data_IF_020193111611
#
_entry.id   IF_020193111611
#
_cell.length_a   1.000
_cell.length_b   1.000
_cell.length_c   1.000
_cell.angle_alpha   90.00
_cell.angle_beta   90.00
_cell.angle_gamma   90.00
#
_symmetry.space_group_name_H-M   'P 1'
#
loop_
_entity.id
_entity.type
_entity.pdbx_description
1 polymer ?
#
# COMPACT_ATOMS: atom_id res chain seq x y z
N UNK A 1 52.47 20.00 39.19
CA UNK A 1 50.96 19.91 38.27
C UNK A 1 51.59 18.83 37.10
N UNK A 2 50.36 18.16 36.96
CA UNK A 2 50.85 17.12 35.74
C UNK A 2 50.61 17.73 34.14
N UNK A 3 51.43 17.03 33.64
CA UNK A 3 51.37 17.72 32.37
C UNK A 3 50.21 17.60 31.28
N UNK A 4 49.48 17.91 30.16
CA UNK A 4 48.81 17.78 29.72
C UNK A 4 48.66 16.46 29.08
N UNK A 5 49.77 15.70 28.84
CA UNK A 5 50.08 14.47 28.18
C UNK A 5 49.98 13.19 29.22
N UNK A 6 50.15 13.89 30.56
CA UNK A 6 49.63 12.83 31.51
C UNK A 6 48.05 13.02 32.17
N UNK A 7 47.86 13.83 31.98
CA UNK A 7 45.99 13.85 32.26
C UNK A 7 45.98 13.03 30.97
N UNK A 8 46.25 13.19 30.03
CA UNK A 8 45.29 12.60 28.74
C UNK A 8 45.77 11.19 28.88
N UNK A 9 47.34 10.31 29.26
CA UNK A 9 47.16 9.65 29.16
C UNK A 9 46.41 8.56 30.85
N UNK A 10 46.36 9.57 31.79
CA UNK A 10 45.50 8.70 32.69
C UNK A 10 44.17 8.02 32.57
N UNK A 11 43.56 9.43 31.65
CA UNK A 11 42.20 9.51 30.78
C UNK A 11 41.85 8.19 29.83
N UNK A 12 43.00 8.01 29.15
CA UNK A 12 43.26 7.16 27.98
C UNK A 12 43.40 5.51 28.62
N UNK A 13 44.00 5.43 29.90
CA UNK A 13 43.81 3.90 30.42
C UNK A 13 42.95 3.84 31.30
N UNK A 14 41.97 4.61 31.56
CA UNK A 14 40.86 4.48 32.22
C UNK A 14 39.41 4.41 30.84
N UNK A 15 39.95 4.62 29.98
CA UNK A 15 38.94 4.49 28.99
C UNK A 15 38.24 5.43 28.56
N UNK A 16 38.36 6.79 29.39
CA UNK A 16 37.18 7.78 29.58
C UNK A 16 37.43 9.07 28.35
N UNK A 17 38.50 8.61 27.66
CA UNK A 17 38.82 9.98 26.04
C UNK A 17 37.91 9.94 25.04
N UNK A 18 37.42 10.57 24.72
CA UNK A 18 37.23 10.96 23.26
C UNK A 18 37.82 10.89 22.02
N UNK A 19 37.18 10.80 20.74
CA UNK A 19 38.16 10.70 19.92
C UNK A 19 39.00 11.83 19.42
N UNK A 20 38.45 12.94 19.95
CA UNK A 20 39.48 13.85 19.88
C UNK A 20 40.19 14.28 20.92
N UNK A 21 40.29 13.88 21.85
CA UNK A 21 41.83 13.97 23.03
C UNK A 21 42.27 13.08 22.42
N UNK A 22 41.92 12.03 21.68
CA UNK A 22 43.08 10.69 21.42
C UNK A 22 43.66 10.77 20.22
N UNK A 23 43.39 11.55 19.54
CA UNK A 23 44.02 12.77 18.39
C UNK A 23 44.93 13.14 19.09
N UNK A 24 44.72 14.22 19.80
CA UNK A 24 45.78 15.21 20.20
C UNK A 24 46.65 14.51 21.05
N UNK A 25 46.19 13.90 22.19
CA UNK A 25 47.01 12.73 23.09
C UNK A 25 48.30 11.82 21.54
N UNK A 26 47.89 11.30 20.97
CA UNK A 26 48.98 10.46 19.72
C UNK A 26 49.92 12.05 18.68
N UNK A 27 49.67 13.20 18.97
CA UNK A 27 50.02 13.89 18.41
C UNK A 27 50.88 14.80 19.37
N UNK A 28 50.78 14.69 20.42
CA UNK A 28 51.27 15.32 21.14
C UNK A 28 52.76 14.34 21.89
N UNK A 29 52.11 13.16 22.24
CA UNK A 29 53.07 11.93 22.46
C UNK A 29 54.14 11.81 21.29
N UNK A 30 54.02 11.91 19.86
CA UNK A 30 54.92 11.95 19.09
C UNK A 30 55.63 13.19 18.60
N UNK A 31 55.09 14.31 19.40
CA UNK A 31 56.14 15.54 19.42
C UNK A 31 57.05 15.60 20.45
N UNK A 32 56.75 15.25 21.82
CA UNK A 32 57.06 15.39 23.00
C UNK A 32 58.55 14.79 22.62
N UNK A 33 59.34 14.84 23.42
CA UNK A 33 60.94 13.88 24.12
C UNK A 33 60.71 13.01 25.56
N UNK A 34 60.81 11.67 25.13
CA UNK A 34 60.63 10.79 26.30
C UNK A 34 58.98 10.10 25.49
N UNK A 35 58.09 9.02 26.43
CA UNK A 35 57.58 8.59 26.59
C UNK A 35 57.57 7.15 25.54
N UNK A 36 58.87 6.74 25.37
CA UNK A 36 59.13 5.63 23.76
C UNK A 36 57.94 4.31 24.50
N UNK A 37 57.73 4.11 24.92
CA UNK A 37 56.62 2.40 25.18
C UNK A 37 55.13 3.20 24.56
N UNK A 38 54.65 4.70 24.98
CA UNK A 38 53.55 5.28 23.80
C UNK A 38 53.64 5.09 23.02
N UNK A 39 54.46 5.96 22.52
CA UNK A 39 55.50 5.94 21.15
C UNK A 39 55.18 4.31 20.42
N UNK A 40 55.52 3.58 20.82
CA UNK A 40 55.90 2.43 20.37
C UNK A 40 54.50 1.76 19.97
N UNK A 41 53.64 1.99 21.38
CA UNK A 41 52.28 1.61 21.40
C UNK A 41 51.54 2.14 20.08
N UNK A 42 51.74 3.90 20.09
CA UNK A 42 50.23 4.23 18.83
C UNK A 42 51.26 3.87 17.08
N UNK A 43 52.82 4.22 17.30
CA UNK A 43 52.92 3.68 15.76
C UNK A 43 51.89 2.09 15.54
N UNK A 44 52.78 1.40 16.60
CA UNK A 44 52.38 -0.17 16.19
C UNK A 44 50.49 -0.21 15.99
N UNK A 45 49.66 0.73 16.29
CA UNK A 45 48.75 0.43 15.82
C UNK A 45 48.22 1.30 14.65
N UNK A 46 48.89 2.60 14.35
CA UNK A 46 49.12 3.01 12.91
C UNK A 46 49.27 2.20 12.28
N UNK A 47 50.57 0.85 11.82
CA UNK A 47 50.97 0.07 11.16
C UNK A 47 49.83 -0.87 10.97
N UNK A 48 48.93 -1.61 11.82
CA UNK A 48 47.83 -2.37 11.91
C UNK A 48 46.75 -1.99 11.18
N UNK A 49 46.99 -0.37 11.14
CA UNK A 49 45.40 0.30 10.08
C UNK A 49 46.17 -0.36 8.79
N UNK A 50 46.92 -0.28 8.77
CA UNK A 50 47.87 -0.26 6.65
C UNK A 50 47.81 -1.75 6.35
N UNK A 51 47.83 -2.55 7.24
CA UNK A 51 47.97 -4.23 7.38
C UNK A 51 46.44 -4.44 6.92
N UNK A 52 46.54 -5.00 5.39
CA UNK A 52 45.33 -5.85 4.92
C UNK A 52 45.08 -7.11 4.96
N UNK A 53 44.08 -7.19 5.95
CA UNK A 53 44.36 -8.88 6.02
C UNK A 53 44.04 -10.16 5.22
N UNK A 54 45.19 -10.63 5.36
CA UNK A 54 46.00 -11.49 4.11
C UNK A 54 44.86 -12.87 3.90
N UNK A 55 44.25 -13.00 5.23
CA UNK A 55 43.32 -14.20 5.06
C UNK A 55 41.77 -14.03 5.52
N UNK A 56 41.44 -13.03 5.11
CA UNK A 56 39.60 -13.26 5.20
C UNK A 56 38.84 -13.62 3.71
N UNK A 57 38.89 -15.17 4.55
CA UNK A 57 37.78 -15.68 3.67
C UNK A 57 36.25 -15.59 3.86
N UNK A 58 36.24 -14.12 3.39
CA UNK A 58 34.69 -14.43 3.07
C UNK A 58 33.84 -15.40 2.40
N UNK A 59 32.88 -15.80 2.49
CA UNK A 59 32.09 -16.91 1.99
C UNK A 59 31.45 -15.82 0.37
N UNK A 60 31.70 -16.50 -0.83
CA UNK A 60 31.16 -15.74 -1.69
C UNK A 60 29.95 -15.75 -1.52
N UNK A 61 28.62 -15.65 -1.18
CA UNK A 61 27.59 -15.66 -1.19
C UNK A 61 27.17 -15.58 -2.65
N UNK A 62 26.56 -16.52 -3.40
CA UNK A 62 25.96 -16.16 -4.73
C UNK A 62 25.18 -16.15 -5.03
N UNK A 63 24.81 -14.39 -4.83
CA UNK A 63 23.07 -14.00 -5.33
C UNK A 63 23.48 -14.32 -6.60
N UNK A 64 21.99 -15.16 -6.76
CA UNK A 64 21.46 -15.28 -7.91
C UNK A 64 21.05 -14.24 -9.04
N UNK A 65 21.89 -13.55 -9.75
CA UNK A 65 22.13 -12.29 -10.65
C UNK A 65 20.60 -12.67 -11.61
N UNK A 66 19.79 -11.92 -11.48
CA UNK A 66 18.68 -12.66 -12.64
C UNK A 66 18.92 -11.26 -13.03
N UNK A 67 18.72 -11.85 -14.82
CA UNK A 67 19.02 -11.04 -15.57
C UNK A 67 18.27 -9.54 -15.74
N UNK A 68 18.38 -8.13 -15.64
CA UNK A 68 17.31 -7.46 -15.81
C UNK A 68 16.49 -6.99 -16.84
N UNK A 69 17.59 -7.44 -18.25
CA UNK A 69 16.76 -7.55 -19.14
C UNK A 69 15.56 -8.61 -19.49
N UNK A 70 15.47 -9.14 -18.74
CA UNK A 70 14.41 -9.93 -18.88
C UNK A 70 13.06 -9.81 -18.01
N UNK A 71 13.57 -8.87 -17.05
CA UNK A 71 12.48 -8.40 -16.30
C UNK A 71 12.00 -7.60 -16.86
N UNK A 72 12.72 -6.79 -17.52
CA UNK A 72 12.00 -5.54 -18.53
C UNK A 72 11.18 -5.70 -19.03
N UNK A 73 11.95 -7.04 -20.12
CA UNK A 73 10.73 -7.63 -21.08
C UNK A 73 9.54 -8.32 -20.23
N UNK A 74 9.31 -8.91 -19.38
CA UNK A 74 8.16 -9.11 -18.73
C UNK A 74 7.19 -8.40 -18.17
N UNK A 75 7.54 -7.05 -17.71
CA UNK A 75 7.36 -5.83 -17.31
C UNK A 75 6.46 -5.14 -18.55
N UNK A 76 6.82 -5.14 -19.78
CA UNK A 76 6.43 -4.74 -20.60
C UNK A 76 5.52 -5.47 -21.62
N UNK A 77 5.12 -6.94 -21.24
CA UNK A 77 4.39 -7.82 -22.13
C UNK A 77 3.16 -7.85 -21.13
N UNK A 78 3.11 -8.01 -19.57
CA UNK A 78 2.07 -7.72 -18.42
C UNK A 78 1.61 -6.03 -18.76
N UNK A 79 2.42 -5.41 -18.72
CA UNK A 79 1.01 -3.70 -19.18
C UNK A 79 0.47 -3.99 -20.46
N UNK A 80 0.66 -4.72 -21.32
CA UNK A 80 0.25 -4.80 -22.30
C UNK A 80 -1.60 -5.54 -22.15
N UNK A 81 -0.82 -6.56 -21.89
CA UNK A 81 -1.92 -7.75 -21.18
C UNK A 81 -3.01 -7.56 -20.19
N UNK A 82 -2.39 -6.49 -19.23
CA UNK A 82 -3.22 -5.72 -18.25
C UNK A 82 -3.69 -4.70 -18.71
N UNK A 83 -3.41 -3.98 -19.79
CA UNK A 83 -4.12 -2.77 -20.49
C UNK A 83 -5.12 -3.82 -21.57
N UNK A 84 -5.17 -4.36 -22.53
CA UNK A 84 -5.82 -5.15 -22.85
C UNK A 84 -7.30 -5.75 -21.81
N UNK A 85 -6.84 -6.52 -21.51
CA UNK A 85 -7.91 -7.07 -19.93
C UNK A 85 -8.73 -5.85 -19.19
N UNK A 86 -8.02 -5.11 -18.73
CA UNK A 86 -8.75 -4.05 -18.77
C UNK A 86 -9.77 -3.32 -19.33
N UNK A 87 -9.43 -2.92 -20.68
CA UNK A 87 -10.71 -2.16 -21.42
C UNK A 87 -11.37 -3.41 -21.97
N UNK A 88 -11.30 -4.62 -22.08
CA UNK A 88 -12.12 -5.60 -21.96
C UNK A 88 -13.62 -5.01 -21.05
N UNK A 89 -13.07 -5.62 -19.90
CA UNK A 89 -13.54 -5.69 -18.54
C UNK A 89 -14.47 -3.97 -18.53
N UNK A 90 -14.03 -3.36 -18.64
CA UNK A 90 -14.50 -1.69 -18.87
C UNK A 90 -15.60 -1.56 -19.34
N UNK A 91 -14.98 -1.82 -20.96
CA UNK A 91 -16.06 -2.52 -22.54
C UNK A 91 -17.77 -2.98 -21.99
N UNK A 92 -17.53 -3.66 -21.09
CA UNK A 92 -18.35 -4.93 -20.64
C UNK A 92 -19.45 -4.36 -19.44
N UNK A 93 -18.63 -3.52 -18.68
CA UNK A 93 -19.04 -3.09 -17.65
C UNK A 93 -20.12 -1.81 -18.04
N UNK A 94 -19.56 -1.22 -18.71
CA UNK A 94 -19.91 0.15 -19.47
C UNK A 94 -21.64 -0.13 -19.94
N UNK A 95 -21.05 -1.26 -21.15
CA UNK A 95 -22.66 -1.71 -21.82
C UNK A 95 -23.50 -2.64 -20.76
N UNK A 96 -22.81 -3.30 -19.94
CA UNK A 96 -24.02 -3.99 -18.84
C UNK A 96 -24.79 -2.88 -17.77
N UNK A 97 -23.89 -1.36 -17.84
CA UNK A 97 -24.82 -0.49 -17.15
C UNK A 97 -25.62 0.53 -17.60
N UNK A 98 -25.17 0.43 -19.28
CA UNK A 98 -26.19 1.30 -20.30
C UNK A 98 -27.19 0.54 -20.44
N UNK A 99 -27.15 -1.65 -20.57
CA UNK A 99 -28.77 -2.12 -20.40
C UNK A 99 -29.04 -2.15 -18.83
N UNK A 100 -28.88 -1.84 -18.41
CA UNK A 100 -29.41 -1.85 -16.91
C UNK A 100 -30.23 -0.22 -16.57
N UNK A 101 -29.85 0.60 -17.15
CA UNK A 101 -30.19 2.24 -17.18
C UNK A 101 -31.66 1.91 -17.73
N UNK A 102 -31.41 1.21 -19.15
CA UNK A 102 -32.66 0.83 -20.60
C UNK A 102 -33.95 0.05 -19.87
N UNK A 103 -33.32 -1.17 -18.74
CA UNK A 103 -34.21 -1.99 -18.29
C UNK A 103 -35.43 -1.46 -16.88
N UNK A 104 -34.81 -0.40 -16.26
CA UNK A 104 -34.87 0.27 -15.46
C UNK A 104 -35.79 1.42 -15.37
N UNK A 105 -35.31 1.99 -16.84
CA UNK A 105 -36.37 3.05 -17.27
C UNK A 105 -37.85 2.57 -18.17
N UNK A 106 -37.01 1.69 -18.59
CA UNK A 106 -38.63 0.56 -18.97
C UNK A 106 -39.69 0.17 -17.73
N UNK A 107 -38.92 0.07 -16.57
CA UNK A 107 -39.92 -0.70 -15.66
C UNK A 107 -40.40 0.31 -15.06
N UNK A 108 -40.03 1.51 -14.67
CA UNK A 108 -40.27 2.86 -14.49
C UNK A 108 -41.56 3.33 -15.41
N UNK A 109 -41.58 3.93 -16.28
CA UNK A 109 -42.37 3.20 -17.21
C UNK A 109 -43.42 2.57 -17.04
N UNK A 110 -43.56 1.16 -16.71
CA UNK A 110 -44.45 -0.18 -16.46
C UNK A 110 -44.85 0.36 -14.69
N UNK A 111 -44.14 0.51 -14.13
CA UNK A 111 -45.07 1.22 -12.42
C UNK A 111 -45.70 2.39 -12.86
N UNK A 112 -45.66 3.57 -13.34
CA UNK A 112 -46.06 4.72 -13.75
C UNK A 112 -47.86 4.43 -14.19
N UNK A 113 -47.40 3.24 -15.59
CA UNK A 113 -49.42 2.88 -16.10
C UNK A 113 -49.83 2.11 -14.97
N UNK A 114 -49.35 0.91 -13.86
CA UNK A 114 -49.81 0.17 -13.02
C UNK A 114 -50.23 1.31 -11.70
N UNK A 115 -49.31 2.25 -11.28
CA UNK A 115 -50.12 2.93 -10.47
C UNK A 115 -51.68 3.80 -11.08
N UNK A 116 -51.20 4.25 -12.23
CA UNK A 116 -52.38 5.22 -12.73
C UNK A 116 -53.49 4.01 -12.78
N UNK A 117 -53.37 2.83 -13.69
CA UNK A 117 -54.58 1.90 -13.48
C UNK A 117 -54.87 0.97 -11.73
N UNK A 118 -54.31 1.39 -10.78
CA UNK A 118 -54.56 1.08 -10.18
C UNK A 118 -55.62 2.26 -8.84
N UNK A 119 -54.99 3.21 -9.42
CA UNK A 119 -55.86 4.59 -9.16
C UNK A 119 -57.57 4.63 -10.22
N UNK A 120 -57.37 4.35 -11.03
CA UNK A 120 -58.39 3.97 -11.89
C UNK A 120 -59.55 3.05 -10.89
N UNK A 121 -58.60 1.99 -10.66
CA UNK A 121 -59.62 1.04 -9.79
C UNK A 121 -60.35 1.15 -8.80
N UNK A 122 -59.44 2.08 -7.93
CA UNK A 122 -59.79 2.88 -6.59
C UNK A 122 -61.53 2.84 -6.72
N UNK A 123 -62.36 3.83 -7.15
CA UNK A 123 -63.22 3.57 -7.14
C UNK A 123 -64.51 1.96 -6.98
N UNK A 124 -63.55 0.99 -7.92
CA UNK A 124 -64.38 -0.29 -7.64
C UNK A 124 -63.73 -1.06 -6.76
N UNK A 125 -62.67 -0.68 -5.78
CA UNK A 125 -62.17 -0.96 -4.61
C UNK A 125 -63.54 -1.14 -3.43
N UNK A 126 -64.28 0.31 -3.09
CA UNK A 126 -65.15 0.50 -2.71
C UNK A 126 -66.51 -0.28 -2.91
N UNK A 127 -66.35 -0.21 -4.30
CA UNK A 127 -67.99 -1.20 -4.35
C UNK A 127 -67.73 -2.99 -3.97
N UNK A 128 -66.01 -3.08 -3.80
CA UNK A 128 -65.87 -3.84 -3.09
C UNK A 128 -66.76 -4.81 -1.77
N UNK A 129 -66.93 -3.43 -1.08
CA UNK A 129 -67.70 -3.29 -0.01
C UNK A 129 -68.88 -3.18 0.51
N UNK A 130 -69.41 -2.91 -1.22
CA UNK A 130 -71.01 -2.66 -1.66
C UNK A 130 -71.62 -4.14 -2.35
N UNK A 131 -72.05 -4.93 -0.89
CA UNK A 131 -72.37 -6.35 -2.21
C UNK A 131 -74.15 -5.53 -2.21
N UNK A 132 -73.91 -5.08 -3.78
CA UNK A 132 -74.96 -4.55 -4.12
C UNK A 132 -75.25 -4.70 -5.38
N UNK A 133 -75.19 -6.05 -5.68
CA UNK A 133 -75.57 -6.66 -7.19
C UNK A 133 -76.83 -6.36 -7.27
N UNK A 134 -77.53 -6.74 -6.05
CA UNK A 134 -79.15 -6.18 -6.19
C UNK A 134 -79.89 -5.25 -6.24
N UNK A 135 -79.47 -4.43 -6.11
CA UNK A 135 -79.87 -2.66 -6.11
C UNK A 135 -79.72 -1.93 -7.05
N UNK A 136 -78.47 -2.32 -7.88
CA UNK A 136 -78.16 -1.25 -9.04
C UNK A 136 -78.48 -1.74 -10.14
N UNK A 137 -78.77 -3.54 -11.03
CA UNK A 137 -79.64 -3.95 -11.48
C UNK A 137 -80.66 -4.42 -11.43
N UNK A 138 -81.35 -3.71 -11.26
CA UNK A 138 -83.07 -3.82 -11.17
C UNK A 138 -83.32 -5.28 -12.17
N UNK A 139 -83.06 -6.31 -11.87
CA UNK A 139 -83.39 -7.30 -13.06
C UNK A 139 -84.68 -7.14 -13.20
N UNK A 140 -85.60 -6.75 -13.69
CA UNK A 140 -86.96 -6.78 -13.80
C UNK A 140 -87.41 -8.43 -14.42
N UNK A 141 -87.98 -9.55 -13.58
CA UNK A 141 -88.42 -10.51 -13.27
C UNK A 141 -89.93 -10.12 -14.02
N UNK A 142 -90.38 -10.20 -15.79
CA UNK A 142 -91.15 -10.02 -16.22
C UNK A 142 -91.87 -11.10 -15.91
N UNK A 143 -92.56 -11.48 -15.39
CA UNK A 143 -93.99 -12.53 -15.21
C UNK A 143 -94.57 -12.49 -16.48
N UNK A 144 -94.18 -13.75 -16.74
CA UNK A 144 -94.99 -14.61 -18.11
C UNK A 144 -96.06 -15.51 -17.85
N UNK A 145 -97.15 -15.06 -18.31
CA UNK A 145 -98.56 -15.92 -17.59
C UNK A 145 -98.51 -17.40 -17.29
#
# INVERSE_FOLDING_TARGET
>A
MKTRIEELLEKYWEAETSLSEEKELRKLILESEGYEKEKELFQALGNFRTEEPQNLSIPKTKLRRINSTWISWAASVAILLGSFWGWRTYEQKQAEQAAYEEVMHALALIQTNFSKGKQQMQPLNDLKYLNTTNQVFQMDQKTKQ
#
